data_IF_931291721723
#
_entry.id   IF_931291721723
#
_cell.length_a   1.000
_cell.length_b   1.000
_cell.length_c   1.000
_cell.angle_alpha   90.00
_cell.angle_beta   90.00
_cell.angle_gamma   90.00
#
_symmetry.space_group_name_H-M   'P 1'
#
loop_
_entity.id
_entity.type
_entity.pdbx_description
1 polymer ?
#
# COMPACT_ATOMS: atom_id res chain seq x y z
N UNK A 1 5.09 -31.38 38.45
CA UNK A 1 6.15 -30.12 38.21
C UNK A 1 7.33 -30.03 37.42
N UNK A 2 7.66 -30.37 36.12
CA UNK A 2 8.49 -30.41 35.34
C UNK A 2 8.90 -29.12 35.04
N UNK A 3 10.17 -28.74 35.99
CA UNK A 3 11.01 -27.42 35.69
C UNK A 3 11.80 -27.85 34.15
N UNK A 4 11.83 -27.16 33.31
CA UNK A 4 12.77 -26.86 32.04
C UNK A 4 13.92 -26.34 32.79
N UNK A 5 15.19 -27.06 32.11
CA UNK A 5 16.73 -26.77 31.60
C UNK A 5 17.15 -25.71 30.99
N UNK A 6 15.53 -25.04 30.30
CA UNK A 6 15.82 -24.06 29.47
C UNK A 6 16.96 -22.65 29.85
N UNK A 7 17.87 -22.57 29.81
CA UNK A 7 18.97 -20.93 29.74
C UNK A 7 18.43 -20.19 29.18
N UNK A 8 17.86 -18.66 29.41
CA UNK A 8 17.62 -17.91 28.71
C UNK A 8 19.21 -17.70 27.59
N UNK A 9 18.90 -17.26 26.26
CA UNK A 9 19.95 -17.46 25.03
C UNK A 9 19.69 -15.82 25.05
N UNK A 10 20.39 -14.63 25.13
CA UNK A 10 20.00 -13.14 25.02
C UNK A 10 21.09 -12.76 24.05
N UNK A 11 20.85 -12.08 23.14
CA UNK A 11 21.55 -11.86 21.89
C UNK A 11 21.02 -10.13 21.67
N UNK A 12 22.44 -9.82 21.53
CA UNK A 12 22.39 -8.14 21.02
C UNK A 12 22.85 -7.42 19.75
N UNK A 13 21.70 -7.46 18.58
CA UNK A 13 22.39 -6.89 18.10
C UNK A 13 22.55 -5.68 17.37
N UNK A 14 23.50 -5.20 17.42
CA UNK A 14 24.20 -3.76 16.54
C UNK A 14 23.62 -3.55 15.17
N UNK A 15 22.91 -2.79 14.85
CA UNK A 15 22.84 -2.74 12.96
C UNK A 15 23.06 -0.74 12.99
N UNK A 16 24.33 -0.95 12.51
CA UNK A 16 24.73 0.33 12.26
C UNK A 16 24.43 0.69 10.53
N UNK A 17 24.44 2.55 11.63
CA UNK A 17 24.11 3.29 10.18
C UNK A 17 24.50 2.91 9.32
N UNK A 18 23.77 2.70 8.11
CA UNK A 18 24.48 2.87 6.49
C UNK A 18 24.87 4.19 6.09
N UNK A 19 25.72 4.13 5.74
CA UNK A 19 27.14 5.32 5.38
C UNK A 19 26.06 5.88 3.95
N UNK A 20 24.96 5.30 3.49
CA UNK A 20 24.14 5.64 2.18
C UNK A 20 22.71 5.31 2.32
N UNK A 21 21.60 6.15 1.95
CA UNK A 21 20.51 6.13 1.77
C UNK A 21 20.69 4.84 1.30
N UNK A 22 20.03 3.60 2.05
CA UNK A 22 19.63 2.17 0.67
C UNK A 22 18.20 2.93 0.51
N UNK A 23 18.06 2.79 -1.27
CA UNK A 23 16.44 2.45 -1.54
C UNK A 23 16.23 1.22 -1.19
N UNK A 24 15.30 1.36 0.16
CA UNK A 24 14.50 -0.30 0.31
C UNK A 24 13.17 0.57 0.29
N UNK A 25 12.75 -0.98 -0.43
CA UNK A 25 11.36 -0.74 -0.94
C UNK A 25 10.67 -1.23 0.12
N UNK A 26 9.74 -0.02 0.51
CA UNK A 26 8.92 0.08 1.77
C UNK A 26 7.26 -0.32 1.61
N UNK A 27 6.62 -1.66 2.04
CA UNK A 27 5.31 -1.58 2.05
C UNK A 27 4.46 -0.28 2.51
N UNK A 28 3.69 0.16 1.47
CA UNK A 28 2.41 0.92 2.20
C UNK A 28 1.62 -0.10 2.79
N UNK A 29 1.35 -0.25 4.46
CA UNK A 29 0.84 -1.03 5.51
C UNK A 29 -1.21 -1.27 5.07
N UNK A 30 -1.72 0.54 4.84
CA UNK A 30 -2.61 0.91 4.29
C UNK A 30 -2.98 -0.51 2.93
N UNK A 31 -2.40 -0.76 2.07
CA UNK A 31 -2.87 -1.53 1.32
C UNK A 31 -3.52 -3.08 1.42
N UNK A 32 -2.75 -3.05 3.03
CA UNK A 32 -3.45 -4.52 3.51
C UNK A 32 -4.73 -4.47 4.11
N UNK A 33 -4.65 -2.80 4.56
CA UNK A 33 -5.99 -3.02 4.82
C UNK A 33 -8.13 -2.57 4.33
N UNK A 34 -7.19 -2.84 2.69
CA UNK A 34 -8.48 -3.03 1.51
C UNK A 34 -8.74 -4.36 1.60
N UNK A 35 -10.29 -4.38 1.59
CA UNK A 35 -10.60 -6.02 1.88
C UNK A 35 -10.64 -6.07 0.12
N UNK A 36 -10.47 -5.39 -0.36
CA UNK A 36 -10.29 -6.00 -2.15
C UNK A 36 -9.15 -6.59 -2.18
N UNK A 37 -8.62 -5.97 -1.85
CA UNK A 37 -6.74 -6.12 -2.17
C UNK A 37 -6.70 -7.61 -0.99
N UNK A 38 -7.07 -7.70 -0.03
CA UNK A 38 -6.91 -9.09 1.06
C UNK A 38 -7.84 -9.82 0.19
N UNK A 39 -8.56 -9.94 -0.37
CA UNK A 39 -9.24 -10.91 -1.16
C UNK A 39 -8.78 -11.63 -2.35
N UNK A 40 -7.87 -10.12 -3.66
CA UNK A 40 -7.28 -10.74 -4.66
C UNK A 40 -6.08 -11.40 -4.32
N UNK A 41 -5.02 -10.93 -3.08
CA UNK A 41 -3.82 -11.94 -2.44
C UNK A 41 -4.31 -13.09 -1.90
N UNK A 42 -5.48 -13.26 -0.93
CA UNK A 42 -5.87 -14.35 -0.80
C UNK A 42 -6.27 -15.63 -1.88
N UNK A 43 -7.46 -15.16 -2.67
CA UNK A 43 -7.37 -15.63 -4.06
C UNK A 43 -6.73 -16.42 -4.76
N UNK A 44 -5.17 -15.17 -5.47
CA UNK A 44 -4.27 -16.00 -5.82
C UNK A 44 -3.18 -16.72 -5.48
N UNK A 45 -2.93 -16.73 -4.50
CA UNK A 45 -2.09 -17.19 -3.34
C UNK A 45 -2.57 -19.15 -3.16
N UNK A 46 -3.93 -19.05 -3.02
CA UNK A 46 -4.70 -20.18 -2.87
C UNK A 46 -4.91 -20.90 -4.51
N UNK A 47 -4.16 -19.99 -5.26
CA UNK A 47 -4.52 -20.52 -6.86
C UNK A 47 -3.14 -21.07 -7.03
N UNK A 48 -1.76 -20.49 -6.44
CA UNK A 48 -0.94 -20.91 -7.07
C UNK A 48 -0.32 -21.63 -5.81
N UNK A 49 -0.91 -22.40 -5.44
CA UNK A 49 -0.36 -23.38 -4.21
C UNK A 49 -1.19 -24.57 -4.91
N UNK A 50 -1.99 -24.28 -5.61
CA UNK A 50 -3.14 -25.39 -6.48
C UNK A 50 -2.30 -25.84 -7.40
N UNK A 51 -1.78 -24.80 -8.39
CA UNK A 51 -1.02 -24.72 -9.18
C UNK A 51 0.70 -25.36 -9.17
N UNK A 52 1.33 -24.80 -8.28
CA UNK A 52 2.77 -24.81 -8.29
C UNK A 52 3.15 -26.13 -7.28
N UNK A 53 2.16 -27.11 -6.81
CA UNK A 53 2.93 -28.18 -6.17
C UNK A 53 3.27 -29.20 -7.06
N UNK A 54 4.76 -28.57 -7.34
CA UNK A 54 5.86 -29.60 -8.56
C UNK A 54 6.65 -30.32 -7.25
N UNK A 55 7.01 -31.46 -7.21
CA UNK A 55 7.97 -32.11 -6.87
C UNK A 55 9.39 -31.80 -6.47
N UNK A 56 9.84 -31.52 -7.74
CA UNK A 56 10.83 -30.59 -7.84
C UNK A 56 11.22 -29.00 -7.38
N UNK A 57 10.30 -28.49 -6.91
CA UNK A 57 10.47 -27.19 -6.31
C UNK A 57 10.87 -27.22 -5.12
N UNK A 58 11.95 -26.29 -4.79
CA UNK A 58 12.38 -26.62 -3.19
C UNK A 58 11.32 -25.49 -2.55
N UNK A 59 11.65 -25.79 -0.87
CA UNK A 59 10.59 -24.92 -0.30
C UNK A 59 11.14 -23.38 -0.56
N UNK A 60 12.47 -23.18 -0.22
CA UNK A 60 12.81 -21.83 -0.86
C UNK A 60 12.43 -21.17 -2.21
N UNK A 61 12.48 -21.61 -2.82
CA UNK A 61 11.98 -21.25 -4.02
C UNK A 61 10.36 -21.13 -4.20
N UNK A 62 9.33 -21.92 -3.86
CA UNK A 62 8.03 -21.60 -3.74
C UNK A 62 8.18 -20.30 -2.80
N UNK A 63 8.67 -20.09 -1.64
CA UNK A 63 8.45 -19.10 -0.71
C UNK A 63 9.09 -17.65 -1.28
N UNK A 64 10.25 -17.72 -1.85
CA UNK A 64 10.28 -16.53 -3.30
C UNK A 64 9.01 -16.16 -3.66
N UNK A 65 8.75 -16.86 -4.32
CA UNK A 65 7.58 -16.90 -5.81
C UNK A 65 6.40 -16.46 -5.29
N UNK A 66 6.05 -17.06 -4.12
CA UNK A 66 5.07 -16.18 -3.18
C UNK A 66 5.27 -14.68 -3.14
N UNK A 67 6.25 -14.61 -2.35
CA UNK A 67 6.72 -13.20 -2.15
C UNK A 67 6.68 -12.22 -3.01
N UNK A 68 7.09 -12.47 -4.29
CA UNK A 68 6.98 -11.91 -5.35
C UNK A 68 5.69 -12.06 -5.87
N UNK A 69 5.00 -12.69 -5.96
CA UNK A 69 3.56 -12.50 -6.46
C UNK A 69 2.78 -11.45 -5.45
N UNK A 70 2.34 -11.49 -4.18
CA UNK A 70 1.94 -10.62 -3.34
C UNK A 70 2.81 -9.52 -3.19
N UNK A 71 3.98 -9.15 -3.89
CA UNK A 71 4.36 -7.89 -3.94
C UNK A 71 4.16 -7.22 -5.27
N UNK A 72 3.69 -8.01 -6.33
CA UNK A 72 3.09 -7.70 -7.46
C UNK A 72 1.75 -7.15 -7.56
N UNK A 73 1.14 -8.15 -6.86
CA UNK A 73 -0.35 -6.84 -6.27
C UNK A 73 -0.26 -6.37 -5.35
N UNK A 74 0.38 -5.73 -4.64
CA UNK A 74 0.47 -4.84 -3.92
C UNK A 74 0.46 -3.12 -4.36
N UNK A 75 1.76 -3.58 -5.71
CA UNK A 75 2.56 -2.67 -6.45
C UNK A 75 1.21 -2.52 -7.18
N UNK A 76 0.36 -3.45 -7.91
CA UNK A 76 -0.55 -3.13 -8.94
C UNK A 76 -1.82 -2.47 -8.32
N UNK A 77 -2.09 -2.53 -7.43
CA UNK A 77 -3.61 -1.64 -6.55
C UNK A 77 -2.82 -0.66 -6.15
N UNK A 78 -0.96 -0.46 -6.03
CA UNK A 78 -1.05 1.21 -4.98
C UNK A 78 -0.75 2.17 -5.78
N UNK A 79 -0.08 1.41 -7.11
CA UNK A 79 0.20 2.11 -8.75
C UNK A 79 -1.23 3.13 -8.77
N UNK A 80 -2.87 1.77 -9.06
CA UNK A 80 -3.80 2.10 -9.36
C UNK A 80 -4.44 3.10 -8.74
N UNK A 81 -4.17 2.70 -6.93
CA UNK A 81 -5.07 3.86 -5.93
C UNK A 81 -3.83 4.99 -6.12
N UNK A 82 -2.76 5.29 -6.30
CA UNK A 82 -1.56 6.48 -6.55
C UNK A 82 -2.70 7.33 -7.90
N UNK A 83 -2.63 6.74 -8.82
CA UNK A 83 -3.45 7.30 -9.91
C UNK A 83 -4.83 7.88 -9.83
N UNK A 84 -5.43 7.18 -9.27
CA UNK A 84 -7.00 7.48 -8.55
C UNK A 84 -6.76 8.52 -7.76
N UNK A 85 -5.81 8.82 -6.37
CA UNK A 85 -6.03 10.09 -5.99
C UNK A 85 -5.68 11.55 -6.84
N UNK A 86 -4.17 11.16 -7.54
CA UNK A 86 -3.83 12.11 -8.66
C UNK A 86 -4.95 12.40 -9.29
N UNK A 87 -5.34 12.14 -10.07
CA UNK A 87 -6.99 12.26 -10.66
C UNK A 87 -7.96 13.35 -10.29
N UNK A 88 -7.99 12.48 -8.82
CA UNK A 88 -9.11 13.53 -7.96
C UNK A 88 -8.53 15.06 -7.77
N UNK A 89 -7.62 15.01 -7.23
CA UNK A 89 -6.73 15.91 -6.40
C UNK A 89 -6.56 17.15 -7.74
N UNK A 90 -6.06 16.76 -9.09
CA UNK A 90 -6.80 17.66 -10.56
C UNK A 90 -7.67 17.87 -10.74
N UNK A 91 -8.92 16.94 -10.20
CA UNK A 91 -10.16 17.62 -10.84
C UNK A 91 -10.76 18.40 -9.93
N UNK A 92 -10.87 18.39 -8.12
CA UNK A 92 -10.86 19.25 -7.34
C UNK A 92 -10.17 20.71 -7.29
N UNK A 93 -8.88 20.77 -7.63
CA UNK A 93 -8.12 21.81 -8.09
C UNK A 93 -8.67 22.29 -9.09
N UNK A 94 -9.15 22.08 -10.10
CA UNK A 94 -9.82 22.62 -11.55
C UNK A 94 -11.09 23.05 -10.71
N UNK A 95 -12.17 22.44 -10.30
CA UNK A 95 -13.26 22.44 -9.64
C UNK A 95 -13.13 24.29 -8.87
N UNK A 96 -12.31 23.96 -7.82
CA UNK A 96 -12.15 25.43 -7.26
C UNK A 96 -11.69 26.26 -7.89
N UNK A 97 -10.89 26.75 -8.49
CA UNK A 97 -10.64 27.44 -9.37
C UNK A 97 -11.21 28.27 -10.43
N UNK A 98 -12.29 27.06 -11.21
CA UNK A 98 -13.82 27.82 -11.96
C UNK A 98 -14.60 28.80 -10.48
N UNK A 99 -14.95 27.96 -9.30
CA UNK A 99 -15.89 28.51 -8.63
C UNK A 99 -14.92 29.98 -7.93
N UNK A 100 -13.87 30.16 -7.81
CA UNK A 100 -12.89 31.28 -7.88
C UNK A 100 -13.32 32.45 -8.73
N UNK A 101 -12.99 31.89 -9.71
CA UNK A 101 -13.51 32.29 -11.11
C UNK A 101 -14.65 33.28 -11.32
N UNK A 102 -15.56 32.57 -11.15
CA UNK A 102 -17.27 32.35 -11.15
C UNK A 102 -17.26 33.90 -10.10
N UNK A 103 -16.98 33.18 -9.00
CA UNK A 103 -17.25 34.35 -7.77
C UNK A 103 -16.35 35.43 -7.62
N UNK A 104 -15.02 35.72 -8.20
CA UNK A 104 -14.67 37.12 -8.64
C UNK A 104 -15.46 37.79 -9.38
N UNK A 105 -16.12 37.11 -10.74
CA UNK A 105 -16.75 37.84 -11.97
C UNK A 105 -18.46 38.15 -11.27
N UNK A 106 -18.84 37.45 -10.12
CA UNK A 106 -20.39 37.20 -9.98
C UNK A 106 -20.52 38.42 -8.89
N UNK A 107 -19.31 37.85 -7.58
CA UNK A 107 -19.94 38.91 -6.24
C UNK A 107 -21.33 38.33 -5.95
N UNK A 108 -21.46 36.62 -5.96
CA UNK A 108 -22.76 36.60 -5.37
C UNK A 108 -22.26 35.59 -4.18
N UNK A 109 -23.05 35.75 -3.12
CA UNK A 109 -22.79 35.34 -1.77
C UNK A 109 -23.18 33.34 -1.76
N UNK A 110 -23.87 33.08 -2.82
CA UNK A 110 -24.14 31.82 -2.82
C UNK A 110 -22.78 30.88 -3.26
N UNK A 111 -22.01 31.62 -4.05
CA UNK A 111 -20.87 30.68 -5.00
C UNK A 111 -19.47 30.90 -3.73
N UNK A 112 -19.62 31.89 -2.82
CA UNK A 112 -18.90 32.18 -1.48
C UNK A 112 -19.35 30.83 -0.23
N UNK A 113 -20.52 30.53 -0.66
CA UNK A 113 -20.90 29.52 0.48
C UNK A 113 -20.30 28.16 0.26
N UNK A 114 -20.49 27.56 -1.07
CA UNK A 114 -20.07 26.50 -1.88
C UNK A 114 -18.25 26.40 -2.26
N UNK A 115 -18.06 27.69 -1.68
CA UNK A 115 -16.02 27.43 -1.67
C UNK A 115 -15.87 27.18 -0.15
N UNK A 116 -16.52 27.78 0.80
CA UNK A 116 -16.52 27.33 2.38
C UNK A 116 -16.58 25.98 2.66
N UNK A 117 -17.72 25.14 1.97
CA UNK A 117 -18.10 23.76 2.12
C UNK A 117 -17.15 22.80 1.23
N UNK A 118 -16.06 23.30 0.02
CA UNK A 118 -15.65 22.62 -0.85
C UNK A 118 -14.19 22.65 0.01
N UNK A 119 -13.69 23.40 0.95
CA UNK A 119 -12.56 23.47 1.58
C UNK A 119 -12.14 22.77 2.97
#
# INVERSE_FOLDING_TARGET
MTWSDHSPVIITIEHPKPSKPQWTWKLNESLLEDPLIQTDVRSTLEHFFLTNKTPDSTQPTIWEAQKCIVRGILIKHGTRLKKQGTQEIAYLVTQVAQLEAKHKHTLHDATYKQLLETR
#
